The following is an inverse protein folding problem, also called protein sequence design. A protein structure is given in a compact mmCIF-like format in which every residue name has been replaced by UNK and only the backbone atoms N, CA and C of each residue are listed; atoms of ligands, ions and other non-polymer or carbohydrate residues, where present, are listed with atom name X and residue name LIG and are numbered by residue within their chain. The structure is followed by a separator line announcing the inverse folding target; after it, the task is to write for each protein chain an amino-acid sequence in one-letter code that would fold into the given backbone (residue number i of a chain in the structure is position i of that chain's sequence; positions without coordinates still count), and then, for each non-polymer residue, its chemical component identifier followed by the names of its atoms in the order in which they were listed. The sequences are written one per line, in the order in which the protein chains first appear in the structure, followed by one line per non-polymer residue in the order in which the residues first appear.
data_IF_665755032313
#
_entry.id   IF_665755032313
#
_cell.length_a   1.000
_cell.length_b   1.000
_cell.length_c   1.000
_cell.angle_alpha   90.00
_cell.angle_beta   90.00
_cell.angle_gamma   90.00
#
_symmetry.space_group_name_H-M   'P 1'
#
loop_
_entity.id
_entity.type
_entity.pdbx_description
1 polymer ?
#
# COMPACT_ATOMS: atom_id res chain seq x y z
N UNK A 1 46.28 3.31 -18.85
CA UNK A 1 44.74 3.66 -19.05
C UNK A 1 44.66 1.80 -19.72
N UNK A 2 43.46 1.32 -19.20
CA UNK A 2 42.82 0.33 -18.92
C UNK A 2 41.14 0.22 -19.28
N UNK A 3 40.63 0.10 -20.34
CA UNK A 3 38.99 0.05 -20.58
C UNK A 3 38.90 -0.70 -21.25
N UNK A 4 38.56 -2.08 -20.45
CA UNK A 4 37.85 -3.42 -21.05
C UNK A 4 36.50 -2.88 -21.50
N UNK A 5 36.00 -3.11 -22.66
CA UNK A 5 34.49 -3.53 -22.63
C UNK A 5 34.25 -4.65 -22.38
N UNK A 6 33.02 -4.62 -21.75
CA UNK A 6 32.69 -6.04 -20.96
C UNK A 6 30.86 -6.19 -22.08
N UNK A 7 30.82 -7.56 -22.14
CA UNK A 7 29.57 -7.79 -23.28
C UNK A 7 28.54 -7.46 -22.40
N UNK A 8 27.54 -6.76 -23.04
CA UNK A 8 25.88 -6.97 -22.73
C UNK A 8 25.46 -7.87 -23.20
N UNK A 9 24.44 -9.11 -22.18
CA UNK A 9 23.69 -9.97 -22.52
C UNK A 9 22.54 -8.96 -23.05
N UNK A 10 21.91 -9.94 -23.96
CA UNK A 10 20.59 -9.38 -24.33
C UNK A 10 19.49 -8.96 -23.28
N UNK A 11 18.28 -8.37 -23.11
CA UNK A 11 17.33 -8.20 -21.70
C UNK A 11 16.70 -9.68 -22.09
N UNK A 12 16.56 -10.43 -21.26
CA UNK A 12 15.49 -11.35 -21.16
C UNK A 12 14.24 -11.13 -21.32
N UNK A 13 13.68 -11.20 -22.18
CA UNK A 13 12.22 -10.79 -22.24
C UNK A 13 11.17 -11.92 -21.60
N UNK A 14 10.58 -11.27 -20.52
CA UNK A 14 9.04 -11.96 -19.83
C UNK A 14 8.00 -12.11 -20.67
N UNK A 15 7.37 -12.88 -20.82
CA UNK A 15 5.53 -12.90 -21.29
C UNK A 15 4.86 -12.72 -20.73
N UNK A 16 4.04 -11.98 -20.50
CA UNK A 16 2.55 -10.97 -20.15
C UNK A 16 1.99 -12.18 -21.11
N UNK A 17 1.25 -13.07 -19.90
CA UNK A 17 0.08 -13.62 -20.84
C UNK A 17 -1.55 -12.66 -20.04
N UNK A 18 -1.87 -12.29 -21.27
CA UNK A 18 -3.21 -11.57 -21.28
C UNK A 18 -4.09 -12.48 -20.92
N UNK A 19 -5.07 -12.62 -19.99
CA UNK A 19 -6.37 -13.42 -19.44
C UNK A 19 -7.55 -12.59 -19.41
N UNK A 20 -8.36 -12.63 -20.51
CA UNK A 20 -9.75 -11.75 -20.04
C UNK A 20 -10.71 -11.75 -19.12
N UNK A 21 -11.30 -11.65 -18.25
CA UNK A 21 -12.26 -11.74 -17.49
C UNK A 21 -13.34 -12.31 -18.17
N UNK A 22 -12.93 -14.07 -17.84
CA UNK A 22 -14.57 -15.07 -17.39
C UNK A 22 -14.16 -15.84 -16.32
N UNK A 23 -15.09 -15.12 -15.05
CA UNK A 23 -15.57 -15.55 -14.04
C UNK A 23 -15.87 -17.67 -14.38
N UNK A 24 -14.95 -18.67 -14.06
CA UNK A 24 -14.86 -20.25 -13.49
C UNK A 24 -14.39 -21.08 -14.08
N UNK A 25 -13.56 -20.53 -14.22
CA UNK A 25 -11.95 -21.64 -13.72
C UNK A 25 -10.94 -21.39 -13.78
N UNK A 26 -10.17 -21.01 -12.16
CA UNK A 26 -9.05 -20.91 -12.11
C UNK A 26 -7.99 -22.35 -12.55
N UNK A 27 -6.99 -21.87 -13.51
CA UNK A 27 -5.79 -22.57 -13.02
C UNK A 27 -4.98 -22.04 -11.72
N UNK A 28 -5.00 -23.70 -10.77
CA UNK A 28 -4.32 -23.42 -9.91
C UNK A 28 -2.92 -22.90 -10.51
N UNK A 29 -2.04 -21.98 -10.58
CA UNK A 29 -0.29 -21.99 -10.93
C UNK A 29 0.06 -22.17 -9.20
N UNK A 30 0.46 -23.78 -9.45
CA UNK A 30 1.45 -24.41 -8.37
C UNK A 30 2.63 -23.92 -8.54
N UNK A 31 3.06 -22.71 -7.92
CA UNK A 31 4.24 -22.32 -7.41
C UNK A 31 4.33 -22.92 -6.66
N UNK A 32 5.30 -23.57 -6.07
CA UNK A 32 5.39 -24.18 -4.51
C UNK A 32 5.62 -23.37 -3.47
N UNK A 33 4.30 -23.15 -2.72
CA UNK A 33 3.75 -22.25 -1.45
C UNK A 33 4.96 -22.27 -0.65
N UNK A 34 6.15 -22.98 -0.80
CA UNK A 34 7.30 -22.46 -0.12
C UNK A 34 8.30 -22.03 -0.55
N UNK A 35 8.28 -20.99 -1.05
CA UNK A 35 9.82 -20.05 -2.11
C UNK A 35 8.58 -19.01 -2.39
N UNK A 36 9.36 -18.00 -0.85
CA UNK A 36 9.54 -16.51 -1.01
C UNK A 36 10.24 -16.10 -1.62
N UNK A 37 9.80 -14.94 -2.59
CA UNK A 37 10.37 -13.84 -3.47
C UNK A 37 11.61 -13.33 -3.31
N UNK A 38 12.18 -13.68 -4.53
CA UNK A 38 13.98 -13.11 -3.88
C UNK A 38 14.02 -11.71 -3.58
N UNK A 39 12.81 -10.79 -3.34
CA UNK A 39 13.20 -9.75 -3.23
C UNK A 39 12.39 -9.38 -1.46
N UNK A 40 11.72 -10.60 -1.29
CA UNK A 40 11.90 -10.80 0.70
C UNK A 40 13.75 -11.28 1.51
N UNK A 41 14.20 -11.17 1.16
CA UNK A 41 15.82 -11.47 1.24
C UNK A 41 16.62 -9.76 0.85
N UNK A 42 15.38 -9.09 0.79
CA UNK A 42 16.46 -7.91 0.40
C UNK A 42 15.74 -6.53 1.69
N UNK A 43 16.74 -5.72 1.98
CA UNK A 43 16.46 -4.94 3.84
C UNK A 43 14.63 -3.97 3.14
N UNK A 44 14.12 -3.95 4.18
CA UNK A 44 13.11 -3.47 4.14
C UNK A 44 12.86 -1.91 4.37
N UNK A 45 12.72 -1.49 3.32
CA UNK A 45 12.87 0.16 3.52
C UNK A 45 12.03 1.01 4.02
N UNK A 46 11.10 0.46 4.77
CA UNK A 46 9.85 0.94 5.15
C UNK A 46 10.11 0.65 6.63
N UNK A 47 11.07 0.20 7.03
CA UNK A 47 11.17 -0.19 8.43
C UNK A 47 11.95 0.92 9.09
N UNK A 48 10.78 0.90 10.28
CA UNK A 48 11.09 1.76 11.53
C UNK A 48 12.77 1.59 11.85
N UNK A 49 13.05 0.48 12.14
CA UNK A 49 14.73 0.22 12.48
C UNK A 49 15.62 0.99 11.56
N UNK A 50 15.32 1.21 10.28
CA UNK A 50 16.29 1.82 9.35
C UNK A 50 15.74 3.54 9.21
N UNK A 51 14.98 3.99 10.15
CA UNK A 51 14.43 5.36 10.28
C UNK A 51 13.24 5.29 9.56
N UNK A 52 12.78 4.47 8.63
CA UNK A 52 10.91 4.53 8.20
C UNK A 52 10.10 5.42 8.99
N UNK A 53 9.23 5.85 8.37
CA UNK A 53 8.41 6.93 9.03
C UNK A 53 7.03 6.98 8.29
N UNK A 54 6.14 7.28 9.02
CA UNK A 54 4.78 7.58 8.15
C UNK A 54 4.76 9.22 8.70
N UNK A 55 4.42 9.89 7.01
CA UNK A 55 4.68 11.30 7.19
C UNK A 55 3.14 12.10 7.10
N UNK A 56 2.17 11.09 6.95
CA UNK A 56 0.97 11.53 6.57
C UNK A 56 -0.06 10.16 6.38
N UNK A 57 -1.06 10.63 6.22
CA UNK A 57 -2.55 9.73 6.34
C UNK A 57 -3.81 9.96 6.57
N UNK A 58 -4.53 9.57 5.05
CA UNK A 58 -6.09 10.20 5.08
C UNK A 58 -6.70 9.70 6.53
N UNK A 59 -6.42 8.93 7.67
CA UNK A 59 -7.50 8.22 8.53
C UNK A 59 -6.13 7.04 9.37
N UNK A 60 -6.64 7.41 10.35
CA UNK A 60 -5.87 6.07 11.47
C UNK A 60 -7.05 5.87 12.69
N UNK A 61 -8.43 5.79 11.72
CA UNK A 61 -9.36 5.85 13.27
C UNK A 61 -9.17 4.67 14.09
N UNK A 62 -9.14 3.12 13.33
CA UNK A 62 -9.21 2.17 13.84
C UNK A 62 -7.55 1.57 14.55
N UNK A 63 -6.83 1.54 13.98
CA UNK A 63 -5.53 1.56 13.89
C UNK A 63 -4.05 2.28 13.29
N UNK A 64 -3.59 3.07 13.73
CA UNK A 64 -2.61 3.99 13.21
C UNK A 64 -1.52 3.18 11.95
N UNK A 65 -0.98 4.05 10.97
CA UNK A 65 -0.43 3.33 9.73
C UNK A 65 0.76 3.12 10.28
N UNK A 66 1.63 3.64 11.53
CA UNK A 66 2.74 2.93 11.70
C UNK A 66 3.03 1.67 12.22
N UNK A 67 2.37 1.07 12.13
CA UNK A 67 2.13 -0.55 12.84
C UNK A 67 2.81 -1.15 11.33
N UNK A 68 2.18 -0.91 10.23
CA UNK A 68 2.89 -1.37 8.60
C UNK A 68 4.39 -1.42 8.75
N UNK A 69 5.20 -0.64 9.43
CA UNK A 69 6.68 -0.11 9.66
C UNK A 69 7.36 -1.46 10.45
N UNK A 70 6.06 -2.20 11.16
CA UNK A 70 7.17 -2.82 12.62
C UNK A 70 7.49 -4.48 11.58
N UNK A 71 8.38 -4.72 12.08
CA UNK A 71 9.52 -6.27 11.23
C UNK A 71 8.95 -7.49 11.86
N UNK A 72 8.48 -7.10 12.84
CA UNK A 72 7.72 -8.20 13.33
C UNK A 72 6.48 -8.76 12.72
N UNK A 73 6.25 -10.33 12.72
CA UNK A 73 5.00 -10.61 12.37
C UNK A 73 3.42 -9.69 13.10
N UNK A 74 2.66 -9.91 12.15
CA UNK A 74 1.25 -8.66 13.07
C UNK A 74 0.99 -9.93 14.11
N UNK A 75 0.76 -9.29 15.42
CA UNK A 75 0.11 -9.63 16.51
C UNK A 75 -1.70 -9.84 16.61
N UNK A 76 -2.07 -10.69 17.16
CA UNK A 76 -3.64 -10.96 16.95
C UNK A 76 -3.72 -11.41 18.57
N UNK A 77 -4.75 -10.32 19.34
CA UNK A 77 -4.99 -10.14 20.79
C UNK A 77 -6.38 -10.30 20.89
N UNK A 78 -6.29 -11.66 21.67
CA UNK A 78 -8.32 -11.49 21.77
C UNK A 78 -8.49 -10.90 22.66
N UNK A 79 -9.51 -10.76 22.52
CA UNK A 79 -10.53 -9.92 23.30
C UNK A 79 -10.16 -8.14 23.42
N UNK A 80 -9.12 -7.93 22.78
CA UNK A 80 -8.36 -6.77 23.12
C UNK A 80 -9.25 -5.52 22.68
N UNK A 81 -9.45 -4.45 23.00
CA UNK A 81 -10.00 -3.30 22.64
C UNK A 81 -9.58 -1.75 22.83
N UNK A 82 -9.20 -0.96 22.15
CA UNK A 82 -9.27 0.56 22.30
C UNK A 82 -10.54 1.19 21.98
N UNK A 83 -10.28 2.74 22.44
CA UNK A 83 -11.59 3.44 22.66
C UNK A 83 -12.54 3.60 21.10
N UNK A 84 -11.64 3.15 20.32
CA UNK A 84 -11.92 3.88 18.71
C UNK A 84 -12.08 2.05 17.97
N UNK A 85 -11.83 0.75 18.53
CA UNK A 85 -12.88 -0.18 18.21
C UNK A 85 -11.73 -1.76 18.55
N UNK A 86 -11.59 -2.71 18.14
CA UNK A 86 -10.94 -3.70 18.10
C UNK A 86 -9.29 -3.22 18.01
N UNK A 87 -8.69 -3.88 18.89
CA UNK A 87 -6.90 -3.56 18.57
C UNK A 87 -6.41 -4.49 17.88
N UNK A 88 -5.71 -3.94 16.69
CA UNK A 88 -5.12 -4.50 15.65
C UNK A 88 -4.04 -3.95 15.42
N UNK A 89 -2.88 -5.05 15.38
CA UNK A 89 -1.48 -4.69 14.54
C UNK A 89 -1.59 -4.48 13.01
N UNK A 90 -1.88 -3.50 13.32
CA UNK A 90 -1.30 -2.65 11.35
C UNK A 90 -2.27 -1.25 11.28
N UNK A 91 -2.90 -1.17 9.36
CA UNK A 91 -3.50 -0.07 9.88
C UNK A 91 -5.01 -0.55 9.55
N UNK A 92 -5.68 0.26 10.22
CA UNK A 92 -7.15 0.24 9.60
C UNK A 92 -8.00 1.46 9.74
N UNK A 93 -8.73 2.15 8.47
CA UNK A 93 -9.39 3.46 8.47
C UNK A 93 -10.67 2.74 8.45
N UNK A 94 -11.32 4.00 8.49
CA UNK A 94 -12.99 4.01 8.51
C UNK A 94 -13.43 3.38 6.98
N UNK A 95 -14.69 2.93 7.21
CA UNK A 95 -15.21 2.50 5.78
C UNK A 95 -15.84 3.81 4.73
N UNK A 96 -15.32 4.40 4.02
CA UNK A 96 -15.12 5.31 3.08
C UNK A 96 -16.76 4.90 2.32
N UNK A 97 -17.71 6.07 2.09
CA UNK A 97 -19.52 5.63 2.10
C UNK A 97 -19.08 7.09 0.66
N UNK A 98 -17.72 7.30 0.04
CA UNK A 98 -18.11 8.25 -0.70
C UNK A 98 -16.73 8.14 -1.73
N UNK A 99 -16.91 8.33 -3.28
CA UNK A 99 -15.94 7.89 -4.38
C UNK A 99 -14.60 8.20 -3.18
N UNK A 100 -13.16 7.53 -3.92
CA UNK A 100 -11.99 7.54 -2.96
C UNK A 100 -11.41 6.54 -2.44
N UNK A 101 -10.32 6.54 -1.77
CA UNK A 101 -9.81 5.52 -1.02
C UNK A 101 -8.69 6.66 -0.30
N UNK A 102 -8.61 5.46 0.97
CA UNK A 102 -7.66 6.22 1.76
C UNK A 102 -6.34 5.35 2.12
N UNK A 103 -4.91 6.19 1.52
CA UNK A 103 -3.75 6.45 1.76
C UNK A 103 -3.05 7.26 2.90
N UNK A 104 -1.44 6.43 2.68
CA UNK A 104 -0.71 6.75 3.94
C UNK A 104 0.55 7.46 3.01
N UNK A 105 1.09 8.90 3.74
CA UNK A 105 2.56 8.93 3.52
C UNK A 105 4.09 8.55 3.98
N UNK A 106 4.67 7.36 3.61
CA UNK A 106 5.53 6.36 3.72
C UNK A 106 6.89 7.14 3.69
N UNK A 107 7.77 7.25 4.57
CA UNK A 107 8.91 7.96 4.00
C UNK A 107 10.04 6.62 4.25
N UNK A 108 10.91 6.20 3.37
CA UNK A 108 11.89 5.28 3.86
C UNK A 108 13.03 5.95 4.40
N UNK A 109 13.60 4.49 5.19
CA UNK A 109 14.67 5.22 6.24
C UNK A 109 15.67 5.20 5.73
N UNK A 110 16.09 4.69 4.86
CA UNK A 110 17.30 4.74 3.65
C UNK A 110 16.76 5.01 2.08
N UNK A 111 17.84 5.55 1.43
CA UNK A 111 17.57 5.81 -0.22
C UNK A 111 18.11 3.72 -0.92
N UNK A 112 17.38 3.76 -1.73
CA UNK A 112 17.16 2.67 -2.18
C UNK A 112 15.99 2.64 -3.23
N UNK A 113 16.76 0.92 -4.01
CA UNK A 113 15.79 0.96 -5.41
C UNK A 113 14.86 -0.15 -4.75
N UNK A 114 13.24 -0.04 -5.01
CA UNK A 114 12.71 -0.66 -4.54
C UNK A 114 12.22 -2.07 -5.42
N UNK A 115 12.07 -3.53 -4.76
CA UNK A 115 12.53 -4.65 -5.71
C UNK A 115 11.36 -5.33 -5.80
N UNK A 116 10.22 -5.06 -4.66
CA UNK A 116 8.88 -5.75 -4.48
C UNK A 116 8.56 -5.23 -3.11
N UNK A 117 7.21 -5.40 -3.55
CA UNK A 117 6.08 -4.80 -2.07
C UNK A 117 5.80 -6.27 -1.41
N UNK A 118 5.61 -6.13 0.10
CA UNK A 118 5.07 -6.99 0.51
C UNK A 118 3.43 -6.51 1.20
N UNK A 119 2.51 -7.01 0.98
CA UNK A 119 1.35 -6.35 1.99
C UNK A 119 0.61 -8.08 2.15
N UNK A 120 1.10 -7.39 3.88
CA UNK A 120 0.63 -8.71 4.38
C UNK A 120 -0.58 -7.75 4.92
N UNK A 121 -1.98 -8.54 5.10
CA UNK A 121 -2.91 -8.65 5.17
C UNK A 121 -3.78 -9.14 6.56
N UNK A 122 -2.69 -10.11 7.38
CA UNK A 122 -2.73 -10.77 8.81
C UNK A 122 -4.05 -9.98 9.38
N UNK A 123 -5.10 -11.28 9.57
CA UNK A 123 -5.65 -11.07 10.93
C UNK A 123 -7.05 -10.17 10.30
N UNK A 124 -6.69 -9.10 9.37
CA UNK A 124 -8.15 -8.11 8.29
C UNK A 124 -9.05 -9.52 7.90
N UNK A 125 -9.87 -10.59 8.19
CA UNK A 125 -10.62 -11.62 8.01
C UNK A 125 -11.99 -10.85 7.61
N UNK A 126 -12.30 -10.43 6.15
CA UNK A 126 -13.06 -9.37 6.02
C UNK A 126 -13.47 -7.88 5.98
N UNK A 127 -12.39 -7.56 6.27
CA UNK A 127 -12.31 -5.85 6.16
C UNK A 127 -10.81 -5.64 5.54
N UNK A 128 -10.22 -6.87 4.48
CA UNK A 128 -8.70 -6.69 4.49
C UNK A 128 -9.27 -5.90 2.62
N UNK A 129 -7.94 -4.73 2.62
CA UNK A 129 -8.23 -3.97 1.63
C UNK A 129 -8.53 -4.94 0.18
N UNK A 130 -9.30 -4.77 -0.81
CA UNK A 130 -9.76 -5.27 -2.07
C UNK A 130 -8.59 -4.97 -3.03
N UNK A 131 -7.84 -3.73 -3.15
CA UNK A 131 -6.69 -3.56 -4.21
C UNK A 131 -6.05 -2.51 -3.25
N UNK A 132 -4.53 -2.43 -3.89
CA UNK A 132 -3.43 -1.11 -3.50
C UNK A 132 -2.90 -1.11 -4.46
N UNK A 133 -2.45 0.32 -4.63
CA UNK A 133 -1.14 0.64 -5.48
C UNK A 133 -0.24 1.21 -4.71
N UNK A 134 0.61 1.57 -5.60
CA UNK A 134 1.86 2.27 -4.69
C UNK A 134 2.59 3.42 -5.42
N UNK A 135 2.80 4.28 -5.04
CA UNK A 135 3.43 5.75 -6.06
C UNK A 135 4.96 5.77 -5.30
N UNK A 136 5.72 6.39 -6.00
CA UNK A 136 6.82 6.77 -5.39
C UNK A 136 7.69 8.64 -5.97
N UNK A 137 8.13 9.08 -5.18
CA UNK A 137 8.96 10.53 -5.50
C UNK A 137 10.20 10.52 -5.04
N UNK A 138 11.08 10.76 -5.29
CA UNK A 138 11.82 11.87 -4.09
C UNK A 138 11.82 13.71 -4.21
N UNK A 139 10.94 13.54 -3.04
CA UNK A 139 10.82 15.02 -2.50
C UNK A 139 11.95 15.80 -2.04
N UNK A 140 12.46 17.10 -2.29
CA UNK A 140 13.17 18.31 -1.95
C UNK A 140 12.36 18.34 -0.86
N UNK A 141 13.00 19.15 0.39
CA UNK A 141 13.12 19.75 1.70
C UNK A 141 11.54 20.32 1.68
N UNK A 142 12.02 21.22 0.49
CA UNK A 142 10.77 21.98 0.40
C UNK A 142 9.23 21.26 0.35
N UNK A 143 9.17 20.69 -0.89
CA UNK A 143 8.42 19.31 -0.98
C UNK A 143 7.97 18.54 0.26
N UNK A 144 8.46 18.50 0.90
CA UNK A 144 8.39 17.42 2.10
C UNK A 144 7.90 18.59 3.50
N UNK A 145 8.51 19.63 3.67
CA UNK A 145 7.68 20.45 4.09
C UNK A 145 6.06 21.08 3.65
N UNK A 146 5.83 20.42 3.00
CA UNK A 146 4.58 20.72 2.63
C UNK A 146 3.76 19.86 3.03
N UNK A 147 4.54 18.54 3.77
CA UNK A 147 3.46 17.18 4.12
C UNK A 147 2.63 17.90 5.72
N UNK A 148 1.74 18.11 6.23
CA UNK A 148 1.57 17.98 7.33
C UNK A 148 2.24 17.49 8.72
N UNK A 149 2.82 18.22 9.63
CA UNK A 149 3.28 17.49 11.29
C UNK A 149 2.50 16.35 11.47
N UNK A 150 3.14 15.46 11.22
CA UNK A 150 2.64 14.14 11.63
C UNK A 150 1.78 13.61 13.12
N UNK A 151 0.89 13.34 13.33
CA UNK A 151 0.31 12.67 14.76
C UNK A 151 -0.11 11.30 14.93
N UNK A 152 0.91 10.71 15.02
CA UNK A 152 0.32 9.17 15.37
C UNK A 152 -0.17 8.49 16.60
N UNK A 153 -2.07 8.92 16.66
CA UNK A 153 -3.26 8.79 17.44
C UNK A 153 -4.13 8.40 16.79
N UNK A 154 -4.75 7.23 16.93
CA UNK A 154 -5.70 6.76 16.55
C UNK A 154 -7.22 7.32 16.96
N UNK A 155 -8.61 7.51 16.08
CA UNK A 155 -9.23 8.25 16.40
C UNK A 155 -9.04 9.70 15.16
N UNK A 156 -8.16 9.65 14.17
CA UNK A 156 -7.45 10.90 13.64
C UNK A 156 -8.02 11.05 12.16
N UNK A 157 -8.45 11.96 11.21
CA UNK A 157 -8.64 11.97 9.88
C UNK A 157 -7.89 13.43 9.54
N UNK A 158 -7.53 13.26 8.65
CA UNK A 158 -7.05 14.64 8.14
C UNK A 158 -8.19 15.21 7.71
N UNK A 159 -7.26 16.70 8.24
CA UNK A 159 -8.53 17.96 8.14
C UNK A 159 -8.32 18.62 7.05
N UNK A 160 -9.32 18.81 6.21
CA UNK A 160 -9.65 19.19 5.00
C UNK A 160 -8.45 20.36 4.85
N UNK A 161 -7.73 21.11 5.49
CA UNK A 161 -6.68 21.68 5.23
C UNK A 161 -5.51 21.02 5.31
N UNK A 162 -4.92 19.93 5.86
CA UNK A 162 -4.04 19.14 5.97
C UNK A 162 -4.34 18.47 3.86
N UNK A 163 -5.40 17.95 3.91
CA UNK A 163 -5.49 17.34 2.58
C UNK A 163 -5.12 18.48 1.62
N UNK A 164 -5.46 19.69 2.03
CA UNK A 164 -5.39 20.94 0.42
C UNK A 164 -3.51 21.18 0.97
N UNK A 165 -2.83 21.12 1.68
CA UNK A 165 -2.08 21.16 1.76
C UNK A 165 -0.92 20.38 1.13
N UNK A 166 -1.26 18.55 1.55
CA UNK A 166 -0.83 18.04 0.73
C UNK A 166 -1.02 17.43 -0.61
N UNK A 167 -2.14 18.19 -1.02
CA UNK A 167 -2.46 18.01 -2.78
C UNK A 167 -1.65 18.78 -3.66
N UNK A 168 -1.00 19.66 -2.70
CA UNK A 168 -0.17 21.29 -3.37
C UNK A 168 1.57 19.91 -3.76
N UNK A 169 1.65 19.03 -3.52
CA UNK A 169 2.88 17.64 -3.34
C UNK A 169 2.49 17.13 -4.81
N UNK A 170 1.31 17.21 -5.97
CA UNK A 170 0.80 16.71 -7.09
C UNK A 170 0.86 15.16 -7.02
N UNK A 171 0.91 14.85 -6.20
CA UNK A 171 1.18 13.22 -5.93
C UNK A 171 0.44 12.36 -6.89
N UNK A 172 -0.72 12.43 -7.70
CA UNK A 172 -1.45 11.81 -8.76
C UNK A 172 -0.45 11.72 -10.07
N UNK A 173 0.97 13.11 -10.42
CA UNK A 173 1.28 12.51 -11.31
C UNK A 173 3.06 11.77 -10.64
N UNK A 174 2.92 11.63 -9.45
CA UNK A 174 3.99 10.57 -9.30
C UNK A 174 4.08 9.41 -9.92
N UNK A 175 5.21 9.13 -10.43
CA UNK A 175 5.63 7.47 -11.03
C UNK A 175 4.78 6.44 -9.96
N UNK A 176 4.08 5.89 -10.88
CA UNK A 176 3.38 4.64 -10.11
C UNK A 176 4.43 3.33 -10.68
N UNK A 177 5.29 3.20 -9.71
CA UNK A 177 6.12 1.95 -9.60
C UNK A 177 5.67 0.38 -9.46
N UNK A 178 4.23 0.22 -8.64
CA UNK A 178 3.60 -0.71 -8.74
C UNK A 178 1.92 -0.60 -8.17
N UNK A 179 1.32 -0.30 -9.93
CA UNK A 179 -0.08 -1.15 -9.35
C UNK A 179 0.58 -2.59 -9.91
N UNK A 180 -0.43 -3.37 -8.77
CA UNK A 180 -0.25 -5.01 -9.11
C UNK A 180 -0.81 -4.70 -10.70
N UNK A 181 -0.20 -4.83 -11.42
CA UNK A 181 0.98 -5.18 -12.55
C UNK A 181 2.06 -4.63 -13.11
N UNK A 182 3.58 -5.08 -12.44
CA UNK A 182 5.16 -5.02 -13.67
C UNK A 182 5.73 -3.74 -13.51
N UNK A 183 7.27 -4.13 -13.72
CA UNK A 183 8.29 -3.21 -12.86
C UNK A 183 8.88 -2.48 -14.01
N UNK A 184 9.17 -1.26 -13.79
CA UNK A 184 10.74 -1.13 -14.21
C UNK A 184 11.65 0.58 -13.50
N UNK A 185 12.70 0.54 -12.42
CA UNK A 185 13.48 1.10 -12.25
C UNK A 185 13.99 2.97 -12.87
N UNK A 186 15.47 3.49 -11.91
CA UNK A 186 15.45 3.50 -10.31
C UNK A 186 15.16 4.34 -9.61
N UNK A 187 15.25 4.53 -8.04
CA UNK A 187 16.30 5.43 -6.93
C UNK A 187 14.47 6.70 -6.33
N UNK A 188 13.89 5.95 -5.57
CA UNK A 188 13.11 6.92 -4.90
C UNK A 188 12.46 6.89 -3.61
N UNK A 189 12.25 8.00 -2.92
CA UNK A 189 11.65 7.76 -1.50
C UNK A 189 10.07 7.23 -1.51
N UNK A 190 10.10 5.81 -1.60
CA UNK A 190 8.88 5.17 -1.37
C UNK A 190 7.54 5.45 -0.31
N UNK A 191 6.67 6.13 -1.91
CA UNK A 191 5.06 6.45 -0.92
C UNK A 191 4.17 5.55 -1.27
N UNK A 192 3.75 4.49 -0.24
CA UNK A 192 2.46 3.57 -0.21
C UNK A 192 1.77 4.29 0.23
N UNK A 193 0.81 4.65 -1.25
CA UNK A 193 -0.52 5.02 -1.08
C UNK A 193 -1.17 4.11 -1.79
N UNK A 194 -2.09 3.43 -0.52
CA UNK A 194 -3.06 2.54 -0.37
C UNK A 194 -4.28 2.72 -1.32
N UNK A 195 -4.69 2.46 -2.28
CA UNK A 195 -5.76 2.79 -2.82
C UNK A 195 -7.10 1.89 -3.06
N UNK A 196 -7.98 1.62 -1.58
CA UNK A 196 -9.17 0.70 -1.80
C UNK A 196 -10.19 1.82 -2.73
N UNK A 197 -10.55 1.27 -4.04
CA UNK A 197 -11.10 1.39 -4.43
C UNK A 197 -12.55 1.30 -3.94
N UNK A 198 -13.28 1.60 -3.76
CA UNK A 198 -15.01 1.85 -3.39
C UNK A 198 -15.82 1.82 -4.36
N UNK A 199 -15.48 0.49 -5.27
CA UNK A 199 -16.99 0.59 -6.45
C UNK A 199 -18.50 0.50 -5.15
N UNK A 200 -19.38 1.39 -5.92
CA UNK A 200 -20.25 1.41 -4.87
C UNK A 200 -20.92 -0.36 -5.25
N UNK A 201 -21.36 -0.77 -4.52
CA UNK A 201 -21.91 -1.94 -5.09
C UNK A 201 -23.64 -1.79 -5.22
N UNK A 202 -24.06 -2.29 -6.39
CA UNK A 202 -25.29 -2.33 -6.70
C UNK A 202 -26.50 -3.05 -5.51
N UNK A 203 -27.44 -2.10 -4.77
CA UNK A 203 -28.31 -3.28 -3.65
C UNK A 203 -29.30 -3.88 -4.64
N UNK A 204 -29.24 -5.11 -3.77
CA UNK A 204 -29.68 -6.13 -4.56
C UNK A 204 -31.09 -6.16 -4.73
N UNK A 205 -31.63 -5.97 -5.94
CA UNK A 205 -33.10 -5.72 -5.93
C UNK A 205 -34.35 -6.97 -5.78
N UNK A 206 -34.50 -6.60 -4.24
CA UNK A 206 -35.03 -8.12 -3.54
C UNK A 206 -36.87 -7.66 -4.97
N UNK A 207 -36.61 -8.87 -6.26
CA UNK A 207 -37.92 -9.10 -7.01
C UNK A 207 -38.66 -9.91 -6.33
N UNK A 208 -39.21 -9.40 -4.84
CA UNK A 208 -40.17 -10.59 -4.48
C UNK A 208 -41.82 -9.78 -4.24
N UNK A 209 -42.29 -9.74 -5.99
CA UNK A 209 -43.79 -9.23 -5.32
C UNK A 209 -44.70 -10.44 -4.61
N UNK A 210 -45.75 -9.50 -3.87
CA UNK A 210 -46.55 -9.94 -3.06
C UNK A 210 -47.66 -10.96 -3.95
N UNK A 211 -47.95 -12.18 -3.38
CA UNK A 211 -49.09 -12.20 -3.74
C UNK A 211 -50.15 -12.06 -2.77
N UNK A 212 -51.40 -11.74 -3.15
CA UNK A 212 -52.69 -10.93 -2.45
C UNK A 212 -53.39 -10.43 -3.26
#
# INVERSE_FOLDING_TARGET
GRVKRTNFSPPVTFTLSYIPPDMAQRPVVSTSRDQKPKFAELNNLISEKLGGRVLFTTDDWFAVAENMLKENEAEWKEGEFTECGKWMDGWETRRKRKPGHDWCIIKLGVAGVVAGVDVDTSHFTGNYVPQVSLQAAVLTPAEEALIPERQSVMGNEASDHDLQQVARLHSEQWVMEVCVWGIAMPTMVTLVTFSALAEPLPWPTDGRRHGG
#
